data_IF_012140735012
#
_entry.id   IF_012140735012
#
_cell.length_a   1.000
_cell.length_b   1.000
_cell.length_c   1.000
_cell.angle_alpha   90.00
_cell.angle_beta   90.00
_cell.angle_gamma   90.00
#
_symmetry.space_group_name_H-M   'P 1'
#
loop_
_entity.id
_entity.type
_entity.pdbx_description
1 polymer ?
#
# COMPACT_ATOMS: atom_id res chain seq x y z
N UNK A 1 8.25 -20.64 17.38
CA UNK A 1 7.21 -20.73 16.64
C UNK A 1 8.23 -19.72 15.50
N UNK A 2 9.12 -19.11 15.12
CA UNK A 2 9.84 -18.39 14.01
C UNK A 2 10.53 -19.70 13.22
N UNK A 3 10.62 -20.75 13.30
CA UNK A 3 11.01 -21.94 12.41
C UNK A 3 9.67 -22.82 11.63
N UNK A 4 8.72 -22.56 12.33
CA UNK A 4 7.12 -23.18 11.99
C UNK A 4 6.75 -22.16 10.77
N UNK A 5 6.77 -20.61 11.41
CA UNK A 5 6.64 -19.49 10.32
C UNK A 5 7.61 -19.33 9.08
N UNK A 6 8.39 -19.95 9.41
CA UNK A 6 9.45 -20.09 7.93
C UNK A 6 9.36 -21.20 7.30
N UNK A 7 8.91 -22.36 7.47
CA UNK A 7 8.40 -23.45 6.86
C UNK A 7 6.87 -22.81 6.12
N UNK A 8 5.90 -22.62 6.85
CA UNK A 8 4.91 -22.03 6.37
C UNK A 8 4.93 -20.90 5.34
N UNK A 9 5.34 -19.84 5.39
CA UNK A 9 5.97 -18.61 4.55
C UNK A 9 6.55 -19.63 3.47
N UNK A 10 7.51 -20.38 3.73
CA UNK A 10 8.08 -21.01 2.28
C UNK A 10 6.87 -22.26 1.47
N UNK A 11 6.08 -22.20 2.26
CA UNK A 11 5.09 -23.42 1.55
C UNK A 11 4.04 -22.13 0.81
N UNK A 12 4.01 -21.06 1.10
CA UNK A 12 2.79 -20.39 0.50
C UNK A 12 3.28 -20.05 -0.53
N UNK A 13 5.14 -19.10 -0.58
CA UNK A 13 5.44 -18.95 -1.87
C UNK A 13 5.83 -19.89 -2.72
N UNK A 14 5.94 -20.92 -2.48
CA UNK A 14 5.90 -22.13 -3.20
C UNK A 14 4.73 -22.58 -3.85
N UNK A 15 3.69 -22.32 -3.43
CA UNK A 15 2.12 -22.28 -4.43
C UNK A 15 2.19 -21.07 -5.33
N UNK A 16 2.24 -20.20 -4.86
CA UNK A 16 1.80 -19.07 -5.61
C UNK A 16 2.98 -19.64 -6.76
N UNK A 17 4.26 -19.30 -6.86
CA UNK A 17 5.05 -19.50 -7.87
C UNK A 17 4.53 -21.26 -8.27
N UNK A 18 3.86 -22.30 -8.21
CA UNK A 18 2.96 -22.91 -9.27
C UNK A 18 2.12 -22.28 -9.29
N UNK A 19 1.37 -21.75 -9.39
CA UNK A 19 0.12 -21.21 -9.63
C UNK A 19 0.85 -20.35 -11.24
N UNK A 20 1.89 -19.43 -10.78
CA UNK A 20 2.33 -18.48 -11.54
C UNK A 20 2.65 -18.97 -12.82
N UNK A 21 3.63 -20.43 -12.65
CA UNK A 21 4.14 -21.45 -13.85
C UNK A 21 3.28 -21.84 -14.87
N UNK A 22 1.72 -22.41 -13.90
CA UNK A 22 0.42 -22.78 -14.79
C UNK A 22 0.17 -21.51 -15.63
N UNK A 23 0.02 -20.26 -15.50
CA UNK A 23 -0.65 -19.51 -15.75
C UNK A 23 -0.15 -18.31 -16.56
N UNK A 24 1.57 -18.57 -16.78
CA UNK A 24 2.07 -17.22 -16.96
C UNK A 24 2.54 -18.29 -18.53
N UNK A 25 2.21 -16.82 -19.69
CA UNK A 25 2.33 -17.16 -21.14
C UNK A 25 3.62 -16.74 -21.68
N UNK A 26 4.61 -17.33 -22.58
CA UNK A 26 5.53 -16.20 -22.74
C UNK A 26 5.16 -15.23 -23.79
N UNK A 27 5.06 -14.23 -23.65
CA UNK A 27 4.67 -13.00 -25.39
C UNK A 27 5.82 -12.54 -25.80
N UNK A 28 6.34 -12.26 -27.17
CA UNK A 28 7.45 -11.71 -27.72
C UNK A 28 7.62 -10.07 -27.64
N UNK A 29 6.25 -9.48 -27.29
CA UNK A 29 6.30 -7.70 -27.56
C UNK A 29 5.55 -7.53 -26.04
N UNK A 30 5.96 -6.58 -26.09
CA UNK A 30 5.42 -5.60 -25.18
C UNK A 30 3.76 -5.82 -24.13
N UNK A 31 4.33 -6.01 -22.79
CA UNK A 31 3.35 -6.52 -21.86
C UNK A 31 2.95 -4.61 -21.46
N UNK A 32 1.33 -4.44 -21.70
CA UNK A 32 0.51 -3.65 -21.06
C UNK A 32 -0.09 -5.22 -20.17
N UNK A 33 -0.48 -4.41 -19.28
CA UNK A 33 -0.81 -5.26 -17.95
C UNK A 33 -2.05 -4.53 -17.10
N UNK A 34 -3.10 -5.17 -16.70
CA UNK A 34 -4.17 -4.53 -15.73
C UNK A 34 -4.15 -6.01 -14.37
N UNK A 35 -3.28 -4.76 -13.35
CA UNK A 35 -3.26 -5.29 -12.14
C UNK A 35 -4.68 -4.86 -11.34
N UNK A 36 -5.16 -6.15 -10.93
CA UNK A 36 -5.50 -5.96 -9.34
C UNK A 36 -4.98 -6.42 -7.88
N UNK A 37 -5.14 -5.47 -7.13
CA UNK A 37 -5.14 -5.36 -5.72
C UNK A 37 -6.00 -5.31 -4.80
N UNK A 38 -6.22 -6.95 -3.81
CA UNK A 38 -6.82 -6.77 -3.25
C UNK A 38 -6.29 -7.07 -1.87
N UNK A 39 -6.75 -6.25 -0.96
CA UNK A 39 -5.71 -6.36 0.48
C UNK A 39 -7.05 -6.55 1.89
N UNK A 40 -6.35 -6.27 3.09
CA UNK A 40 -6.63 -6.35 3.86
C UNK A 40 -7.42 -5.06 4.33
N UNK A 41 -8.40 -5.06 5.42
CA UNK A 41 -8.82 -3.47 5.43
C UNK A 41 -8.73 -2.77 6.91
N UNK A 42 -8.65 -1.82 7.07
CA UNK A 42 -8.22 -1.50 8.70
C UNK A 42 -8.66 -2.59 9.68
N UNK A 43 -7.65 -2.98 10.94
CA UNK A 43 -8.14 -3.40 11.73
C UNK A 43 -8.41 -2.70 13.15
N UNK A 44 -9.48 -2.63 13.82
CA UNK A 44 -9.52 -2.01 15.25
C UNK A 44 -10.11 -3.29 16.21
N UNK A 45 -9.21 -4.11 17.09
CA UNK A 45 -9.55 -4.71 17.77
C UNK A 45 -9.71 -4.28 19.26
N UNK A 46 -10.11 -4.77 20.30
CA UNK A 46 -9.89 -4.83 22.02
C UNK A 46 -8.13 -4.49 22.43
N UNK A 47 -7.41 -5.40 21.89
CA UNK A 47 -6.03 -5.53 22.16
C UNK A 47 -5.38 -5.74 20.63
N UNK A 48 -4.92 -5.02 19.99
CA UNK A 48 -4.19 -5.29 18.95
C UNK A 48 -2.68 -5.38 18.56
N UNK A 49 -2.51 -6.37 18.33
CA UNK A 49 -1.00 -6.77 18.21
C UNK A 49 -0.48 -6.31 16.75
N UNK A 50 1.32 -6.77 16.75
CA UNK A 50 2.55 -6.18 15.85
C UNK A 50 1.66 -6.37 14.28
N UNK A 51 0.51 -7.32 14.24
CA UNK A 51 0.32 -7.74 13.04
C UNK A 51 -0.71 -6.88 12.61
N UNK A 52 -1.66 -7.02 13.32
CA UNK A 52 -2.75 -5.76 13.25
C UNK A 52 -1.88 -4.12 12.61
N UNK A 53 -0.90 -3.67 13.95
CA UNK A 53 -0.04 -2.80 13.63
C UNK A 53 0.75 -2.70 12.04
N UNK A 54 1.19 -3.79 11.47
CA UNK A 54 1.53 -3.76 10.38
C UNK A 54 0.32 -3.43 9.08
N UNK A 55 -0.75 -4.48 9.64
CA UNK A 55 -1.87 -4.49 8.17
C UNK A 55 -2.40 -2.70 8.16
N UNK A 56 -2.55 -2.29 9.29
CA UNK A 56 -2.80 -0.68 9.72
C UNK A 56 -1.88 0.11 8.95
N UNK A 57 -0.75 0.34 9.21
CA UNK A 57 0.54 0.59 8.78
C UNK A 57 -0.07 0.68 7.04
N UNK A 58 0.08 -0.08 6.33
CA UNK A 58 -0.30 -0.82 4.53
C UNK A 58 -1.17 0.07 4.45
N UNK A 59 -2.35 -0.01 5.25
CA UNK A 59 -3.98 1.07 4.90
C UNK A 59 -2.92 2.32 4.81
N UNK A 60 -2.84 2.87 5.69
CA UNK A 60 -2.57 4.25 5.74
C UNK A 60 -1.58 4.43 4.69
N UNK A 61 -0.37 3.73 4.42
CA UNK A 61 0.10 4.35 3.24
C UNK A 61 -0.47 4.42 1.79
N UNK A 62 -1.69 3.25 1.82
CA UNK A 62 -2.63 3.30 0.62
C UNK A 62 -3.21 4.63 0.53
N UNK A 63 -4.11 4.98 1.72
CA UNK A 63 -4.46 5.88 1.76
C UNK A 63 -3.76 7.63 1.83
N UNK A 64 -2.37 7.16 1.72
CA UNK A 64 -1.47 8.50 1.31
C UNK A 64 -1.28 8.35 -0.15
N UNK A 65 -1.05 7.67 -0.87
CA UNK A 65 -1.47 7.33 -1.77
C UNK A 65 -2.48 7.87 -2.54
N UNK A 66 -3.73 7.40 -2.17
CA UNK A 66 -5.35 8.04 -2.74
C UNK A 66 -5.06 9.62 -2.67
N UNK A 67 -5.15 9.75 -1.39
CA UNK A 67 -4.66 11.25 -0.77
C UNK A 67 -4.01 12.35 -2.05
N UNK A 68 -2.96 11.98 -2.22
CA UNK A 68 -1.52 12.28 -3.04
C UNK A 68 -2.44 12.33 -4.54
N UNK A 69 -2.92 11.36 -5.24
CA UNK A 69 -3.14 11.07 -6.21
C UNK A 69 -4.69 11.87 -6.68
N UNK A 70 -5.63 11.64 -5.82
CA UNK A 70 -7.02 12.44 -6.02
C UNK A 70 -6.90 13.75 -5.70
N UNK A 71 -6.18 14.33 -4.39
CA UNK A 71 -6.57 15.38 -4.25
C UNK A 71 -5.40 16.74 -4.76
N UNK A 72 -3.98 15.92 -4.23
CA UNK A 72 -2.64 16.98 -4.45
C UNK A 72 -2.16 17.29 -5.69
N UNK A 73 -2.03 16.13 -6.72
CA UNK A 73 -2.01 15.76 -7.63
C UNK A 73 -3.01 16.85 -9.01
N UNK A 74 -4.39 16.36 -8.73
CA UNK A 74 -5.61 17.11 -9.50
C UNK A 74 -5.32 18.90 -8.75
N UNK A 75 -5.29 19.13 -8.20
CA UNK A 75 -4.99 20.41 -7.66
C UNK A 75 -3.57 20.90 -8.14
N UNK A 76 -2.90 20.30 -8.03
CA UNK A 76 -1.83 20.78 -8.98
C UNK A 76 -1.95 21.31 -10.54
N UNK A 77 -3.00 20.24 -10.89
CA UNK A 77 -3.08 20.51 -12.59
C UNK A 77 -4.19 21.54 -12.61
N UNK A 78 -5.15 21.53 -12.16
CA UNK A 78 -5.74 22.91 -11.71
C UNK A 78 -4.90 23.80 -11.83
N UNK A 79 -4.08 24.44 -10.93
CA UNK A 79 -3.44 25.48 -11.38
C UNK A 79 -2.46 25.45 -12.23
N UNK A 80 -1.75 24.27 -12.64
CA UNK A 80 -0.91 24.93 -14.04
C UNK A 80 -2.09 24.80 -15.17
N UNK A 81 -3.11 24.63 -15.24
CA UNK A 81 -4.10 24.95 -16.21
C UNK A 81 -4.55 26.34 -16.03
N UNK A 82 -4.27 26.76 -15.19
CA UNK A 82 -5.26 28.18 -14.85
C UNK A 82 -6.92 28.39 -14.46
N UNK A 83 -7.09 27.33 -14.44
CA UNK A 83 -8.26 27.00 -13.93
C UNK A 83 -8.87 27.58 -12.93
N UNK A 84 -9.69 28.45 -12.40
CA UNK A 84 -9.82 28.92 -11.29
C UNK A 84 -10.94 27.89 -10.41
N UNK A 85 -10.42 27.06 -9.63
CA UNK A 85 -11.04 26.19 -9.32
C UNK A 85 -11.11 26.24 -7.23
N UNK A 86 -11.65 25.80 -6.57
CA UNK A 86 -11.92 26.21 -4.96
C UNK A 86 -10.85 25.12 -4.40
N UNK A 87 -9.93 25.63 -3.46
CA UNK A 87 -9.26 24.35 -3.03
C UNK A 87 -9.99 23.38 -2.10
N UNK A 88 -9.70 22.25 -2.01
CA UNK A 88 -10.80 21.01 -1.49
C UNK A 88 -9.81 21.02 -0.48
N UNK A 89 -10.17 20.79 1.02
CA UNK A 89 -9.52 20.55 2.42
C UNK A 89 -9.70 19.33 2.55
N UNK A 90 -8.72 18.68 2.76
CA UNK A 90 -8.87 17.36 2.95
C UNK A 90 -7.17 16.98 4.58
N UNK A 91 -7.80 15.78 4.92
CA UNK A 91 -6.83 15.11 6.11
C UNK A 91 -5.28 14.33 5.43
N UNK A 92 -4.40 14.85 5.45
CA UNK A 92 -3.08 14.12 5.38
C UNK A 92 -2.53 13.70 6.31
N UNK A 93 -2.60 12.45 6.27
CA UNK A 93 -1.79 11.54 6.70
C UNK A 93 -0.60 11.11 6.81
N UNK A 94 0.37 11.84 5.85
CA UNK A 94 1.65 11.85 6.45
C UNK A 94 2.69 12.08 7.00
N UNK A 95 2.22 13.04 8.38
CA UNK A 95 2.47 13.09 9.84
C UNK A 95 2.67 11.74 10.12
N UNK A 96 1.06 11.02 10.70
CA UNK A 96 1.11 9.73 11.14
C UNK A 96 2.68 8.74 10.21
N UNK A 97 2.45 8.47 8.78
CA UNK A 97 3.30 7.74 8.18
C UNK A 97 5.19 7.94 8.39
N UNK A 98 5.22 9.31 9.25
CA UNK A 98 6.52 9.73 9.32
C UNK A 98 6.61 9.39 10.36
N UNK A 99 6.13 9.95 11.77
CA UNK A 99 5.95 9.02 12.52
C UNK A 99 6.51 7.44 12.98
N UNK A 100 5.36 6.82 11.96
CA UNK A 100 5.33 5.31 12.01
C UNK A 100 7.22 4.81 11.55
N UNK A 101 7.61 5.32 10.13
CA UNK A 101 8.53 5.06 9.52
C UNK A 101 9.20 5.69 8.77
N UNK A 102 8.94 6.95 8.36
CA UNK A 102 10.00 7.20 7.58
C UNK A 102 10.84 8.14 8.15
N UNK A 103 10.55 9.00 9.18
CA UNK A 103 11.50 10.31 9.73
C UNK A 103 12.07 9.26 10.96
N UNK A 104 13.31 10.32 11.03
CA UNK A 104 14.44 9.54 11.96
C UNK A 104 13.91 9.45 13.59
N UNK A 105 14.12 8.98 13.97
CA UNK A 105 13.71 8.18 15.16
C UNK A 105 12.02 7.51 14.98
N UNK A 106 11.91 7.13 14.48
CA UNK A 106 10.20 6.51 14.05
C UNK A 106 10.09 5.28 14.75
N UNK A 107 8.96 4.91 15.22
CA UNK A 107 8.61 3.48 15.97
C UNK A 107 9.20 2.28 15.60
N UNK A 108 9.48 2.11 13.83
CA UNK A 108 9.91 0.96 13.51
C UNK A 108 11.29 1.16 13.57
N UNK A 109 12.33 1.86 14.04
CA UNK A 109 13.84 1.90 14.10
C UNK A 109 13.98 1.12 14.85
#
# INVERSE_FOLDING_TARGET
DAFVKGIYGRLFVTIVRKINAAIYKPKSTMRTAIGVLDIFGFENFDQNSFEQFCINFANENLQQFFVRHIFKLEQEEYNHEGINWQHIEFVDNQDALDLIALKQLNIMA
#
